data_IF_929227072405
#
_entry.id   IF_929227072405
#
_cell.length_a   1.000
_cell.length_b   1.000
_cell.length_c   1.000
_cell.angle_alpha   90.00
_cell.angle_beta   90.00
_cell.angle_gamma   90.00
#
_symmetry.space_group_name_H-M   'P 1'
#
loop_
_entity.id
_entity.type
_entity.pdbx_description
1 polymer ?
#
# COMPACT_ATOMS: atom_id res chain seq x y z
N UNK A 1 -7.64 10.66 -9.38
CA UNK A 1 -7.08 9.56 -9.84
C UNK A 1 -5.88 10.06 -10.20
N UNK A 2 -4.51 9.63 -9.58
CA UNK A 2 -3.15 10.35 -9.71
C UNK A 2 -2.95 9.81 -10.91
N UNK A 3 -2.26 10.43 -11.71
CA UNK A 3 -1.67 10.60 -12.88
C UNK A 3 -0.47 9.75 -12.73
N UNK A 4 -0.95 8.60 -13.65
CA UNK A 4 0.33 7.23 -14.01
C UNK A 4 1.53 8.05 -14.22
N UNK A 5 2.88 7.38 -13.16
CA UNK A 5 4.11 7.80 -13.52
C UNK A 5 4.43 7.41 -15.06
N UNK A 6 5.10 8.51 -15.50
CA UNK A 6 5.96 7.59 -17.05
C UNK A 6 7.27 6.42 -16.49
N UNK A 7 6.12 5.06 -17.09
CA UNK A 7 7.60 3.97 -16.76
C UNK A 7 9.06 4.43 -17.45
N UNK A 8 9.24 5.51 -18.44
CA UNK A 8 10.22 5.61 -19.31
C UNK A 8 11.42 6.30 -18.85
N UNK A 9 11.18 7.40 -17.77
CA UNK A 9 11.30 9.11 -17.13
C UNK A 9 11.46 8.93 -15.35
N UNK A 10 10.87 7.82 -14.81
CA UNK A 10 10.41 8.08 -13.48
C UNK A 10 11.95 7.51 -12.70
N UNK A 11 11.92 9.06 -11.98
CA UNK A 11 12.84 9.19 -10.74
C UNK A 11 12.39 8.72 -9.35
N UNK A 12 13.25 7.50 -8.48
CA UNK A 12 13.14 7.17 -7.43
C UNK A 12 12.52 7.91 -6.41
N UNK A 13 12.41 9.25 -6.44
CA UNK A 13 12.11 10.09 -5.38
C UNK A 13 10.62 10.24 -5.85
N UNK A 14 10.19 10.20 -7.18
CA UNK A 14 8.73 10.56 -8.05
C UNK A 14 8.24 8.75 -7.45
N UNK A 15 8.53 7.84 -7.40
CA UNK A 15 7.90 6.58 -6.98
C UNK A 15 7.69 6.54 -5.54
N UNK A 16 8.47 6.79 -4.92
CA UNK A 16 8.66 7.30 -3.60
C UNK A 16 7.23 8.23 -3.00
N UNK A 17 6.94 9.29 -3.58
CA UNK A 17 5.90 10.00 -3.70
C UNK A 17 4.43 9.34 -4.03
N UNK A 18 4.88 9.01 -5.26
CA UNK A 18 3.60 7.97 -5.87
C UNK A 18 2.77 7.48 -4.79
N UNK A 19 3.70 6.21 -3.98
CA UNK A 19 3.81 5.17 -3.37
C UNK A 19 3.07 5.51 -1.85
N UNK A 20 3.53 7.12 -1.42
CA UNK A 20 2.93 7.64 -0.65
C UNK A 20 1.35 8.27 -0.65
N UNK A 21 1.51 8.91 -1.28
CA UNK A 21 0.35 9.24 -2.17
C UNK A 21 -0.90 8.18 -2.04
N UNK A 22 -0.57 6.91 -3.13
CA UNK A 22 -1.51 5.62 -3.20
C UNK A 22 -1.71 4.96 -1.93
N UNK A 23 -0.62 5.12 -0.91
CA UNK A 23 -0.93 4.99 0.25
C UNK A 23 -2.17 5.04 1.57
N UNK A 24 -2.14 6.81 1.38
CA UNK A 24 -3.14 7.87 1.47
C UNK A 24 -3.80 7.59 0.94
N UNK A 25 -4.40 7.88 0.19
CA UNK A 25 -5.79 7.23 -0.73
C UNK A 25 -6.64 6.19 -0.59
N UNK A 26 -5.43 4.94 -0.61
CA UNK A 26 -6.44 3.80 0.34
C UNK A 26 -7.06 3.95 2.00
N UNK A 27 -5.96 5.07 2.69
CA UNK A 27 -6.38 4.68 4.17
C UNK A 27 -7.49 5.57 3.84
N UNK A 28 -7.80 6.67 3.06
CA UNK A 28 -9.15 7.59 3.06
C UNK A 28 -10.17 6.94 2.54
N UNK A 29 -9.95 5.55 1.35
CA UNK A 29 -10.70 5.08 0.97
C UNK A 29 -11.43 3.72 2.13
N UNK A 30 -10.38 3.34 2.95
CA UNK A 30 -10.90 2.48 3.96
C UNK A 30 -11.91 3.18 5.20
N UNK A 31 -11.60 4.78 5.07
CA UNK A 31 -12.87 5.20 6.00
C UNK A 31 -13.57 5.47 5.81
N UNK A 32 -13.65 5.77 4.44
CA UNK A 32 -14.73 6.16 3.49
C UNK A 32 -15.70 4.93 3.87
N UNK A 33 -15.04 3.77 3.23
CA UNK A 33 -15.85 2.58 3.65
C UNK A 33 -16.40 2.09 4.71
N UNK A 34 -15.76 2.28 6.08
CA UNK A 34 -16.32 2.10 7.32
C UNK A 34 -17.20 3.21 7.80
N UNK A 35 -17.01 4.50 7.08
CA UNK A 35 -18.20 5.45 7.39
C UNK A 35 -19.60 4.88 7.08
N UNK A 36 -19.35 4.29 5.67
CA UNK A 36 -20.28 3.68 4.82
C UNK A 36 -20.57 2.28 5.26
N UNK A 37 -20.86 1.50 6.41
CA UNK A 37 -21.15 0.66 6.70
C UNK A 37 -20.79 -0.36 6.14
N UNK A 38 -19.25 -0.15 5.78
CA UNK A 38 -18.62 -1.36 5.04
C UNK A 38 -18.85 -1.70 3.41
N UNK A 39 -19.44 -0.61 2.94
CA UNK A 39 -19.61 -0.59 1.40
C UNK A 39 -18.81 0.50 1.06
N UNK A 40 -17.92 0.22 -0.31
CA UNK A 40 -17.44 1.47 -0.78
C UNK A 40 -18.33 1.91 -2.13
N UNK A 41 -18.05 3.15 -2.49
CA UNK A 41 -18.60 3.64 -3.70
C UNK A 41 -18.42 2.59 -4.73
N UNK A 42 -19.48 2.75 -5.82
CA UNK A 42 -19.19 1.97 -6.82
C UNK A 42 -17.43 2.80 -7.93
N UNK A 43 -16.53 1.58 -8.05
CA UNK A 43 -15.55 2.00 -8.10
C UNK A 43 -15.51 2.37 -9.88
N UNK A 44 -14.94 3.15 -10.56
CA UNK A 44 -14.36 3.16 -11.59
C UNK A 44 -14.34 1.74 -12.46
N UNK A 45 -13.74 1.01 -11.50
CA UNK A 45 -13.42 -0.54 -12.44
C UNK A 45 -14.86 -1.39 -12.14
N UNK A 46 -15.77 -1.48 -13.11
CA UNK A 46 -16.63 -2.35 -12.30
C UNK A 46 -16.85 -3.67 -12.03
N UNK A 47 -15.32 -4.68 -11.90
CA UNK A 47 -15.37 -5.74 -11.33
C UNK A 47 -14.67 -5.77 -10.00
N UNK A 48 -14.40 -4.77 -9.40
CA UNK A 48 -13.95 -4.69 -7.87
C UNK A 48 -15.20 -4.70 -7.14
N UNK A 49 -14.98 -5.69 -5.91
CA UNK A 49 -15.86 -5.99 -5.01
C UNK A 49 -16.19 -4.58 -4.24
N UNK A 50 -17.52 -4.27 -3.84
CA UNK A 50 -17.91 -2.79 -2.99
C UNK A 50 -17.75 -3.02 -2.18
N UNK A 51 -17.95 -4.65 -1.25
CA UNK A 51 -17.24 -4.91 0.07
C UNK A 51 -16.34 -4.73 0.70
N UNK A 52 -15.82 -3.35 1.64
CA UNK A 52 -14.86 -3.45 2.03
C UNK A 52 -13.90 -4.31 2.56
N UNK A 53 -14.05 -5.41 3.50
CA UNK A 53 -13.43 -6.68 3.69
C UNK A 53 -12.50 -7.62 2.21
N UNK A 54 -13.15 -7.62 1.08
CA UNK A 54 -12.86 -8.19 0.24
C UNK A 54 -12.25 -7.46 -0.84
N UNK A 55 -11.87 -6.00 -0.72
CA UNK A 55 -11.28 -5.26 -1.30
C UNK A 55 -10.45 -5.31 -0.82
N UNK A 56 -10.23 -5.06 0.34
CA UNK A 56 -8.61 -4.87 1.44
C UNK A 56 -8.30 -6.21 1.18
N UNK A 57 -9.06 -7.57 0.89
CA UNK A 57 -8.32 -8.53 0.78
C UNK A 57 -7.55 -8.59 -0.33
N UNK A 58 -8.46 -8.51 -1.56
CA UNK A 58 -7.79 -8.00 -2.61
C UNK A 58 -6.44 -7.08 -3.01
N UNK A 59 -6.40 -6.25 -2.16
CA UNK A 59 -5.62 -5.24 -2.26
C UNK A 59 -4.66 -5.83 -1.48
N UNK A 60 -4.53 -6.45 -0.45
CA UNK A 60 -3.32 -6.95 0.37
C UNK A 60 -2.32 -7.82 -0.70
N UNK A 61 -3.49 -8.89 -1.23
CA UNK A 61 -2.87 -9.86 -2.04
C UNK A 61 -2.22 -9.79 -3.54
N UNK A 62 -2.63 -8.43 -3.99
CA UNK A 62 -2.21 -7.66 -5.09
C UNK A 62 -1.15 -7.16 -4.98
N UNK A 63 -0.89 -6.25 -3.86
CA UNK A 63 0.23 -5.78 -3.20
C UNK A 63 1.68 -6.53 -2.80
N UNK A 64 1.49 -8.17 -2.63
CA UNK A 64 1.92 -8.88 -1.93
C UNK A 64 2.39 -9.43 -3.49
N UNK A 65 1.73 -9.55 -3.87
CA UNK A 65 2.01 -10.42 -5.69
C UNK A 65 2.99 -9.68 -6.38
N UNK A 66 2.65 -8.38 -6.68
CA UNK A 66 3.92 -7.15 -7.38
C UNK A 66 4.70 -6.95 -6.81
N UNK A 67 4.87 -7.22 -5.11
CA UNK A 67 6.64 -7.46 -4.46
C UNK A 67 7.29 -8.12 -4.23
N UNK A 68 6.63 -9.71 -4.45
CA UNK A 68 7.27 -10.91 -4.94
C UNK A 68 8.12 -10.80 -6.29
N UNK A 69 7.41 -9.80 -7.25
CA UNK A 69 7.75 -10.02 -8.70
C UNK A 69 8.98 -8.85 -9.02
N UNK A 70 9.19 -7.86 -7.88
CA UNK A 70 10.05 -6.96 -7.81
C UNK A 70 11.53 -6.98 -6.77
N UNK A 71 10.50 -8.45 -5.94
CA UNK A 71 12.02 -8.86 -5.35
C UNK A 71 13.01 -10.01 -6.25
N UNK A 72 12.13 -10.97 -7.06
CA UNK A 72 11.96 -11.86 -8.12
C UNK A 72 13.40 -10.99 -8.77
N UNK A 73 12.87 -10.03 -9.83
CA UNK A 73 13.72 -8.62 -11.03
C UNK A 73 14.91 -8.70 -10.11
N UNK A 74 14.98 -7.80 -8.93
CA UNK A 74 16.15 -7.18 -8.45
C UNK A 74 16.78 -8.90 -8.32
N UNK A 75 17.05 -9.81 -7.44
CA UNK A 75 17.79 -10.90 -7.08
C UNK A 75 18.27 -11.27 -8.67
N UNK A 76 17.41 -11.40 -9.76
CA UNK A 76 17.72 -11.79 -11.36
C UNK A 76 18.68 -10.81 -12.09
N UNK A 77 18.94 -9.93 -11.52
CA UNK A 77 19.20 -8.81 -12.00
C UNK A 77 20.73 -8.17 -11.20
N UNK A 78 20.93 -9.41 -10.14
CA UNK A 78 21.99 -9.04 -9.46
C UNK A 78 21.99 -8.26 -8.19
N UNK A 79 20.83 -7.71 -8.42
CA UNK A 79 20.83 -6.50 -6.82
C UNK A 79 20.05 -7.39 -5.57
N UNK A 80 20.89 -7.70 -4.89
CA UNK A 80 20.27 -7.59 -3.57
C UNK A 80 19.49 -7.14 -2.62
N UNK A 81 18.39 -7.08 -2.40
CA UNK A 81 17.66 -6.72 -1.06
C UNK A 81 18.20 -6.58 0.05
N UNK A 82 18.37 -5.92 0.81
CA UNK A 82 18.44 -5.84 2.06
C UNK A 82 17.59 -6.50 3.15
N UNK A 83 18.61 -6.81 4.04
CA UNK A 83 17.63 -7.96 5.00
C UNK A 83 16.65 -7.09 5.66
N UNK A 84 16.58 -5.83 6.11
CA UNK A 84 15.30 -5.15 6.43
C UNK A 84 14.49 -4.51 5.50
N UNK A 85 14.44 -4.65 4.37
CA UNK A 85 13.52 -4.99 3.41
C UNK A 85 12.76 -6.14 3.05
N UNK A 86 13.60 -7.18 3.05
CA UNK A 86 13.13 -8.49 3.02
C UNK A 86 12.20 -9.19 4.27
N UNK A 87 13.02 -8.95 5.03
CA UNK A 87 12.49 -9.21 6.54
C UNK A 87 11.68 -8.61 7.40
N UNK A 88 12.03 -7.01 6.94
CA UNK A 88 10.86 -6.03 7.56
C UNK A 88 9.65 -6.52 7.71
N UNK A 89 8.95 -6.89 6.63
CA UNK A 89 7.47 -7.39 6.85
C UNK A 89 6.62 -8.42 7.54
N UNK A 90 8.49 -9.42 8.15
CA UNK A 90 7.51 -10.16 9.24
C UNK A 90 8.09 -10.14 10.51
N UNK A 91 8.32 -8.52 11.08
CA UNK A 91 8.65 -7.67 11.88
C UNK A 91 7.26 -7.03 12.57
N UNK A 92 6.21 -8.45 12.75
CA UNK A 92 4.76 -7.73 13.00
C UNK A 92 4.87 -7.16 14.67
N UNK A 93 5.63 -7.11 15.59
CA UNK A 93 5.66 -6.46 16.57
C UNK A 93 6.67 -5.09 16.70
N UNK A 94 7.03 -4.75 15.50
CA UNK A 94 8.13 -3.87 15.06
C UNK A 94 7.00 -2.76 14.60
N UNK A 95 6.07 -3.36 13.67
CA UNK A 95 5.13 -2.74 12.56
C UNK A 95 4.13 -2.66 13.72
N UNK A 96 3.70 -3.27 14.50
CA UNK A 96 2.42 -2.93 15.60
C UNK A 96 2.44 -1.92 16.13
N UNK A 97 4.43 -1.73 17.14
CA UNK A 97 4.50 -0.36 17.71
C UNK A 97 4.38 0.98 16.99
N UNK A 98 5.17 1.05 15.42
CA UNK A 98 5.35 1.77 14.85
C UNK A 98 4.10 2.90 14.24
N UNK A 99 3.06 1.54 14.22
CA UNK A 99 1.32 2.04 13.96
C UNK A 99 0.56 3.15 14.97
N UNK A 100 0.70 1.97 16.19
CA UNK A 100 0.82 2.99 17.47
C UNK A 100 0.91 4.47 18.30
N UNK A 101 2.67 4.70 17.52
CA UNK A 101 3.04 5.88 17.81
C UNK A 101 2.47 6.40 16.38
N UNK A 102 2.15 6.09 15.45
CA UNK A 102 1.29 6.93 14.68
C UNK A 102 0.10 7.87 15.20
N UNK A 103 -0.58 6.73 15.58
CA UNK A 103 -1.79 7.06 16.41
C UNK A 103 -1.70 8.25 17.83
N UNK A 104 -0.78 8.11 18.31
CA UNK A 104 -0.21 8.89 19.27
C UNK A 104 -0.15 10.42 19.26
N UNK A 105 0.82 10.35 18.08
CA UNK A 105 1.14 11.89 17.23
C UNK A 105 -0.18 12.58 16.94
N UNK A 106 -1.24 11.48 16.22
CA UNK A 106 -2.23 12.19 16.02
C UNK A 106 -3.70 12.77 16.51
N UNK A 107 -3.38 12.37 17.63
CA UNK A 107 -4.51 13.20 18.81
C UNK A 107 -3.82 14.31 19.20
N UNK A 108 -4.34 15.58 18.68
CA UNK A 108 -4.37 16.68 19.35
C UNK A 108 -4.89 17.12 20.59
N UNK A 109 -4.43 18.06 21.49
CA UNK A 109 -4.79 18.00 22.78
C UNK A 109 -6.65 18.26 23.11
#
# INVERSE_FOLDING_TARGET
VPRSVDARRVRPAELARALSRSSEGMVRLMRLGLARGGSLPPAAWQNFPTDLAHFLGYFVAHEGHHRGQLCLLARQLGHRLPAGVTAGLWQWKKRAREAQARRGRKRPP
#
